data_IF_212362201210
#
_entry.id   IF_212362201210
#
_cell.length_a   1.000
_cell.length_b   1.000
_cell.length_c   1.000
_cell.angle_alpha   90.00
_cell.angle_beta   90.00
_cell.angle_gamma   90.00
#
_symmetry.space_group_name_H-M   'P 1'
#
loop_
_entity.id
_entity.type
_entity.pdbx_description
1 polymer ?
#
# COMPACT_ATOMS: atom_id res chain seq x y z
N UNK A 1 2.41 1.55 23.97
CA UNK A 1 2.25 1.41 22.71
C UNK A 1 1.32 0.76 22.09
N UNK A 2 0.95 -0.96 22.59
CA UNK A 2 -0.12 -1.57 23.10
C UNK A 2 -1.48 -1.20 23.33
N UNK A 3 -1.40 -0.44 24.22
CA UNK A 3 -2.30 0.59 24.89
C UNK A 3 -3.21 1.43 24.21
N UNK A 4 -2.20 1.72 23.00
CA UNK A 4 -2.68 3.20 22.27
C UNK A 4 -2.94 2.35 20.84
N UNK A 5 -2.49 1.43 20.36
CA UNK A 5 -3.03 0.20 19.10
C UNK A 5 -4.29 0.06 19.54
N UNK A 6 -4.62 -0.78 20.56
CA UNK A 6 -5.74 -1.48 20.99
C UNK A 6 -7.05 -0.21 21.63
N UNK A 7 -6.91 0.85 21.89
CA UNK A 7 -7.81 2.14 21.99
C UNK A 7 -8.73 2.26 20.76
N UNK A 8 -7.79 1.92 19.55
CA UNK A 8 -8.75 2.53 18.42
C UNK A 8 -8.95 1.08 17.67
N UNK A 9 -8.11 0.14 17.40
CA UNK A 9 -8.38 -1.52 17.10
C UNK A 9 -9.19 -2.33 18.42
N UNK A 10 -10.00 -2.27 18.67
CA UNK A 10 -10.00 -2.96 19.71
C UNK A 10 -10.60 -4.13 19.63
N UNK A 11 -10.98 -5.26 18.24
CA UNK A 11 -11.28 -6.33 17.72
C UNK A 11 -9.81 -7.55 17.83
N UNK A 12 -9.77 -8.10 18.22
CA UNK A 12 -8.63 -9.32 18.20
C UNK A 12 -8.38 -9.59 16.79
N UNK A 13 -9.03 -9.63 15.75
CA UNK A 13 -8.34 -9.98 14.77
C UNK A 13 -7.83 -8.40 14.13
N UNK A 14 -7.85 -7.11 14.79
CA UNK A 14 -7.17 -6.49 14.36
C UNK A 14 -5.16 -6.35 15.24
N UNK A 15 -4.92 -7.03 15.99
CA UNK A 15 -3.97 -7.46 16.88
C UNK A 15 -3.01 -8.33 15.74
N UNK A 16 -3.54 -9.42 14.99
CA UNK A 16 -2.86 -10.28 13.73
C UNK A 16 -2.91 -9.48 12.42
N UNK A 17 -3.85 -8.26 12.36
CA UNK A 17 -3.98 -7.43 11.52
C UNK A 17 -2.72 -6.91 10.67
N UNK A 18 -2.47 -6.85 9.25
CA UNK A 18 -1.22 -6.53 8.50
C UNK A 18 -0.97 -4.92 8.34
N UNK A 19 -2.10 -4.41 9.21
CA UNK A 19 -1.49 -2.99 9.64
C UNK A 19 -1.98 -2.12 10.69
N UNK A 20 -1.35 -0.84 10.97
CA UNK A 20 -1.27 -0.27 12.75
C UNK A 20 -2.19 0.63 12.38
N UNK A 21 -2.98 1.11 13.83
CA UNK A 21 -3.70 2.16 13.49
C UNK A 21 -3.74 3.37 12.68
N UNK A 22 -1.99 3.93 12.40
CA UNK A 22 -1.44 5.09 12.08
C UNK A 22 -1.65 4.70 10.31
N UNK A 23 -1.98 3.60 9.70
CA UNK A 23 -1.72 3.06 8.36
C UNK A 23 -3.00 3.07 7.72
N UNK A 24 -3.97 2.22 8.02
CA UNK A 24 -4.75 1.38 8.32
C UNK A 24 -5.02 0.46 7.44
N UNK A 25 -5.63 -0.74 6.47
CA UNK A 25 -6.10 -1.19 5.69
C UNK A 25 -5.75 -1.42 4.47
N UNK A 26 -5.13 0.11 3.93
CA UNK A 26 -4.88 0.45 2.27
C UNK A 26 -3.85 0.84 2.33
N UNK A 27 -3.04 1.65 3.24
CA UNK A 27 -1.79 2.24 3.39
C UNK A 27 -0.66 1.54 4.20
N UNK A 28 -0.81 0.17 4.53
CA UNK A 28 0.32 -0.23 5.28
C UNK A 28 1.28 -0.26 4.53
N UNK A 29 2.37 0.31 4.63
CA UNK A 29 3.58 0.78 4.05
C UNK A 29 4.34 -0.96 4.04
N UNK A 30 4.59 -1.80 5.02
CA UNK A 30 5.19 -2.55 5.00
C UNK A 30 4.59 -3.72 3.90
N UNK A 31 3.05 -4.03 3.84
CA UNK A 31 2.22 -4.77 3.01
C UNK A 31 2.34 -4.30 1.61
N UNK A 32 2.31 -2.48 1.42
CA UNK A 32 2.91 -1.88 -0.35
C UNK A 32 3.88 -2.69 -0.48
N UNK A 33 4.72 -2.85 0.05
CA UNK A 33 6.87 -3.33 -0.11
C UNK A 33 6.44 -4.93 -0.32
N UNK A 34 5.98 -5.27 0.66
CA UNK A 34 5.56 -7.19 0.21
C UNK A 34 5.13 -7.62 -0.89
N UNK A 35 3.71 -6.58 -1.98
CA UNK A 35 2.99 -6.68 -2.73
C UNK A 35 3.61 -6.42 -3.95
N UNK A 36 4.73 -5.33 -3.86
CA UNK A 36 5.70 -4.74 -4.82
C UNK A 36 6.96 -5.98 -5.31
N UNK A 37 7.12 -6.90 -4.25
CA UNK A 37 8.33 -7.62 -3.72
C UNK A 37 7.43 -9.25 -5.07
N UNK A 38 6.19 -9.41 -4.76
CA UNK A 38 5.29 -10.61 -4.60
C UNK A 38 5.40 -10.41 -6.63
N UNK A 39 5.00 -9.20 -6.65
CA UNK A 39 4.68 -8.48 -8.05
C UNK A 39 5.69 -8.60 -9.14
N UNK A 40 7.08 -8.72 -8.85
CA UNK A 40 8.55 -8.67 -9.33
C UNK A 40 8.62 -10.04 -9.65
N UNK A 41 8.80 -10.79 -8.42
CA UNK A 41 8.62 -12.23 -8.50
C UNK A 41 8.10 -13.18 -9.71
N UNK A 42 6.69 -12.60 -10.16
CA UNK A 42 5.76 -13.28 -10.58
C UNK A 42 6.03 -13.37 -12.49
N UNK A 43 6.90 -11.73 -12.42
CA UNK A 43 7.22 -11.19 -13.72
C UNK A 43 8.38 -11.64 -14.00
N UNK A 44 9.19 -12.34 -12.94
CA UNK A 44 10.39 -12.82 -13.27
C UNK A 44 11.85 -11.70 -13.42
N UNK A 45 11.43 -10.39 -13.17
CA UNK A 45 11.57 -9.16 -13.05
C UNK A 45 12.78 -8.48 -11.53
N UNK A 46 13.78 -7.86 -11.64
CA UNK A 46 14.14 -7.29 -10.08
C UNK A 46 13.26 -6.17 -9.63
N UNK A 47 13.15 -5.78 -8.58
CA UNK A 47 12.16 -4.78 -7.86
C UNK A 47 12.30 -3.74 -8.53
N UNK A 48 13.53 -3.35 -8.66
CA UNK A 48 14.11 -2.07 -9.15
C UNK A 48 13.20 -1.77 -10.85
N UNK A 49 13.17 -2.91 -11.42
CA UNK A 49 12.59 -3.37 -12.64
C UNK A 49 10.97 -3.34 -12.48
N UNK A 50 10.63 -3.46 -11.51
CA UNK A 50 9.23 -3.99 -11.08
C UNK A 50 8.39 -2.35 -10.54
N UNK A 51 9.30 -1.82 -9.86
CA UNK A 51 9.08 -0.38 -9.10
C UNK A 51 8.79 0.76 -10.68
N UNK A 52 9.82 0.73 -11.18
CA UNK A 52 10.08 1.80 -12.58
C UNK A 52 8.77 1.44 -13.05
N UNK A 53 8.23 0.02 -14.00
CA UNK A 53 7.24 0.03 -14.52
C UNK A 53 5.41 0.03 -13.84
N UNK A 54 5.96 -0.05 -12.33
CA UNK A 54 4.33 0.13 -11.76
C UNK A 54 4.26 1.67 -11.60
N UNK A 55 5.56 3.16 -11.49
CA UNK A 55 5.29 4.18 -11.38
C UNK A 55 5.13 4.74 -12.65
N UNK A 56 5.72 4.34 -14.00
CA UNK A 56 5.34 4.47 -15.42
C UNK A 56 3.83 4.13 -15.53
N UNK A 57 2.86 2.93 -15.42
CA UNK A 57 1.59 2.85 -15.25
C UNK A 57 0.96 4.13 -14.38
N UNK A 58 1.10 4.05 -13.02
CA UNK A 58 0.65 5.35 -12.09
C UNK A 58 0.53 6.19 -12.79
N UNK A 59 2.09 6.66 -13.27
CA UNK A 59 1.86 8.37 -13.77
C UNK A 59 1.37 8.78 -14.99
N UNK A 60 0.32 7.31 -15.89
CA UNK A 60 -0.06 7.34 -16.83
C UNK A 60 -1.69 7.79 -16.29
N UNK A 61 -2.01 6.56 -15.61
CA UNK A 61 -3.24 6.28 -14.64
C UNK A 61 -3.60 8.05 -14.05
N UNK A 62 -2.59 8.28 -13.87
CA UNK A 62 -2.89 10.02 -12.95
C UNK A 62 -3.63 10.79 -13.58
N UNK A 63 -2.20 10.84 -15.34
CA UNK A 63 -2.59 11.95 -15.99
C UNK A 63 -4.10 11.72 -16.62
N UNK A 64 -4.22 10.45 -17.18
CA UNK A 64 -5.59 10.15 -17.56
C UNK A 64 -6.62 10.74 -16.54
N UNK A 65 -6.77 10.44 -15.00
CA UNK A 65 -7.54 10.88 -14.71
C UNK A 65 -7.66 12.13 -14.08
N UNK A 66 -6.92 13.38 -15.18
CA UNK A 66 -7.12 14.75 -15.19
C UNK A 66 -6.07 15.52 -14.18
N UNK A 67 -5.08 14.34 -13.46
CA UNK A 67 -3.47 15.15 -13.02
C UNK A 67 -3.86 15.70 -11.28
N UNK A 68 -4.89 15.46 -11.00
CA UNK A 68 -5.68 16.01 -9.59
C UNK A 68 -5.49 15.33 -8.63
N UNK A 69 -4.63 15.66 -7.52
CA UNK A 69 -4.53 14.93 -6.30
C UNK A 69 -5.37 14.56 -5.35
N UNK A 70 -6.14 15.44 -5.50
CA UNK A 70 -7.88 15.55 -4.71
C UNK A 70 -8.82 15.25 -5.61
N UNK A 71 -9.68 14.22 -5.28
CA UNK A 71 -10.94 13.77 -6.33
C UNK A 71 -12.06 14.01 -5.25
N UNK A 72 -13.27 14.26 -5.96
CA UNK A 72 -14.25 14.65 -5.04
C UNK A 72 -15.02 13.09 -4.79
N UNK A 73 -15.05 12.02 -4.33
CA UNK A 73 -15.52 10.98 -3.63
C UNK A 73 -17.12 11.23 -3.92
#
# INVERSE_FOLDING_TARGET
>A
AREFHDETLPKDSAKVAHFCSMCGPHFCSMKITQEVREYAAKLGISEVAALKQGMEVKSVEFVKRGAEIYQKQ
#
